data_IF_393795724609
#
_entry.id   IF_393795724609
#
_cell.length_a   1.000
_cell.length_b   1.000
_cell.length_c   1.000
_cell.angle_alpha   90.00
_cell.angle_beta   90.00
_cell.angle_gamma   90.00
#
_symmetry.space_group_name_H-M   'P 1'
#
loop_
_entity.id
_entity.type
_entity.pdbx_description
1 polymer ?
#
# COMPACT_ATOMS: atom_id res chain seq x y z
N UNK A 1 4.52 -4.39 -8.72
CA UNK A 1 4.33 -5.18 -9.50
C UNK A 1 4.68 -6.36 -9.11
N UNK A 2 3.60 -7.46 -9.69
CA UNK A 2 3.61 -8.71 -9.38
C UNK A 2 4.30 -9.38 -10.58
N UNK A 3 4.30 -10.42 -9.85
CA UNK A 3 4.90 -11.32 -10.97
C UNK A 3 4.04 -11.82 -12.57
N UNK A 4 3.25 -11.59 -12.84
CA UNK A 4 1.95 -11.39 -14.07
C UNK A 4 2.04 -10.08 -14.55
N UNK A 5 2.18 -9.20 -14.06
CA UNK A 5 2.61 -8.06 -14.55
C UNK A 5 4.12 -8.18 -15.51
N UNK A 6 4.76 -9.25 -15.57
CA UNK A 6 5.59 -9.43 -16.75
C UNK A 6 5.57 -10.78 -17.47
N UNK A 7 5.72 -10.51 -18.91
CA UNK A 7 5.44 -11.37 -19.95
C UNK A 7 6.67 -12.74 -19.51
N UNK A 8 7.22 -12.92 -19.00
CA UNK A 8 8.27 -13.98 -18.25
C UNK A 8 7.67 -14.75 -16.92
N UNK A 9 6.54 -13.84 -15.91
CA UNK A 9 6.38 -14.17 -14.89
C UNK A 9 7.60 -13.73 -13.69
N UNK A 10 7.87 -14.68 -13.14
CA UNK A 10 9.01 -14.68 -12.11
C UNK A 10 10.56 -15.19 -12.76
N UNK A 11 10.26 -15.52 -14.42
CA UNK A 11 11.30 -15.79 -14.86
C UNK A 11 12.00 -14.02 -15.21
N UNK A 12 10.99 -13.62 -15.66
CA UNK A 12 11.55 -12.07 -15.92
C UNK A 12 12.85 -11.39 -15.16
N UNK A 13 13.74 -11.12 -16.10
CA UNK A 13 14.64 -10.69 -15.48
C UNK A 13 14.58 -9.07 -14.89
N UNK A 14 13.35 -8.57 -15.19
CA UNK A 14 12.91 -7.17 -14.69
C UNK A 14 11.77 -7.31 -13.55
N UNK A 15 11.27 -8.33 -13.57
CA UNK A 15 10.84 -8.85 -11.73
C UNK A 15 11.82 -8.18 -10.59
N UNK A 16 11.83 -7.69 -10.14
CA UNK A 16 12.52 -6.98 -8.77
C UNK A 16 11.91 -6.23 -7.81
N UNK A 17 12.09 -5.63 -6.76
CA UNK A 17 11.06 -5.63 -5.67
C UNK A 17 10.56 -6.65 -4.74
N UNK A 18 9.86 -5.82 -3.78
CA UNK A 18 9.26 -6.38 -2.78
C UNK A 18 8.76 -7.55 -3.35
N UNK A 19 7.98 -8.18 -4.25
CA UNK A 19 6.85 -9.28 -4.28
C UNK A 19 8.56 -10.39 -5.08
N UNK A 20 9.50 -9.66 -5.70
CA UNK A 20 10.49 -10.61 -6.05
C UNK A 20 11.06 -11.49 -4.91
N UNK A 21 11.35 -10.98 -3.87
CA UNK A 21 11.81 -11.32 -2.58
C UNK A 21 10.67 -12.27 -1.55
N UNK A 22 9.71 -11.72 -1.95
CA UNK A 22 8.78 -12.12 -1.32
C UNK A 22 8.63 -13.43 -1.81
N UNK A 23 8.35 -13.75 -3.29
CA UNK A 23 8.19 -15.47 -3.72
C UNK A 23 9.84 -15.99 -3.38
N UNK A 24 10.70 -15.82 -3.20
CA UNK A 24 11.89 -16.09 -2.75
C UNK A 24 12.40 -16.60 -1.39
N UNK A 25 11.33 -15.80 -0.32
CA UNK A 25 11.66 -15.89 1.14
C UNK A 25 10.15 -16.90 1.71
N UNK A 26 8.97 -16.92 0.28
CA UNK A 26 8.01 -17.48 0.87
C UNK A 26 7.34 -18.36 -0.01
N UNK A 27 7.67 -18.14 -1.17
CA UNK A 27 7.54 -19.94 -1.79
C UNK A 27 8.90 -20.68 -2.02
N UNK A 28 9.88 -19.91 -2.02
CA UNK A 28 11.18 -20.86 -2.70
C UNK A 28 11.96 -21.29 -1.52
N UNK A 29 11.45 -20.60 -0.30
CA UNK A 29 12.11 -20.79 0.62
C UNK A 29 13.71 -20.54 1.22
N UNK A 30 13.90 -19.31 0.15
CA UNK A 30 15.40 -19.53 -0.06
C UNK A 30 16.21 -18.07 -0.45
N UNK A 31 17.50 -17.78 0.03
CA UNK A 31 17.51 -16.25 0.27
C UNK A 31 18.86 -16.85 -1.03
N UNK A 32 19.33 -17.48 -1.81
CA UNK A 32 20.09 -18.13 -3.22
C UNK A 32 19.98 -17.25 -4.06
N UNK A 33 21.09 -16.26 -4.05
CA UNK A 33 20.71 -15.26 -5.48
C UNK A 33 20.19 -13.66 -5.27
N UNK A 34 19.91 -13.62 -3.97
CA UNK A 34 18.73 -12.70 -3.65
C UNK A 34 19.41 -11.59 -3.30
N UNK A 35 20.60 -11.03 -3.24
CA UNK A 35 21.52 -10.18 -2.55
C UNK A 35 20.85 -9.05 -3.48
N UNK A 36 21.49 -9.56 -5.06
CA UNK A 36 21.41 -8.38 -5.90
C UNK A 36 19.94 -7.96 -6.07
N UNK A 37 18.75 -7.76 -5.72
CA UNK A 37 17.69 -7.71 -5.91
C UNK A 37 17.35 -7.20 -4.11
N UNK A 38 18.14 -7.45 -3.10
CA UNK A 38 17.72 -7.08 -2.04
C UNK A 38 18.94 -5.38 -2.02
N UNK A 39 19.57 -5.16 -2.42
CA UNK A 39 20.31 -4.20 -2.75
C UNK A 39 20.05 -3.24 -3.46
N UNK A 40 19.44 -4.11 -4.81
CA UNK A 40 18.71 -2.64 -5.69
C UNK A 40 17.37 -2.33 -5.28
N UNK A 41 16.81 -2.80 -4.57
CA UNK A 41 15.62 -2.66 -3.74
C UNK A 41 15.61 -1.62 -2.63
N UNK A 42 16.62 -1.30 -1.85
CA UNK A 42 17.23 -0.30 -0.39
C UNK A 42 17.56 0.72 -1.43
N UNK A 43 18.53 0.42 -2.76
CA UNK A 43 18.79 1.71 -3.42
C UNK A 43 17.47 2.87 -3.71
N UNK A 44 16.58 1.26 -4.37
CA UNK A 44 15.50 2.54 -5.33
C UNK A 44 14.23 2.72 -3.78
N UNK A 45 14.57 2.27 -2.65
CA UNK A 45 13.72 3.17 -1.43
C UNK A 45 14.79 4.36 -1.56
N UNK A 46 15.67 4.60 -1.32
CA UNK A 46 16.02 5.77 -1.21
C UNK A 46 16.42 6.24 -1.56
N UNK A 47 16.62 6.38 -3.10
CA UNK A 47 16.27 7.20 -3.99
C UNK A 47 14.90 7.55 -4.36
N UNK A 48 13.75 6.72 -3.91
CA UNK A 48 12.29 7.15 -3.50
C UNK A 48 12.20 8.33 -2.41
N UNK A 49 12.73 8.05 -1.28
CA UNK A 49 12.86 9.01 -0.26
C UNK A 49 13.22 10.31 -0.46
N UNK A 50 14.61 10.91 -1.32
CA UNK A 50 15.19 11.44 -2.38
C UNK A 50 14.05 12.47 -2.79
N UNK A 51 13.34 11.61 -3.60
CA UNK A 51 12.37 12.50 -4.55
C UNK A 51 11.25 12.62 -4.08
N UNK A 52 11.03 12.11 -2.79
CA UNK A 52 9.55 12.70 -2.11
C UNK A 52 9.96 14.26 -1.16
N UNK A 53 11.20 14.12 -0.74
CA UNK A 53 11.88 15.54 -0.17
C UNK A 53 11.54 16.70 -0.86
N UNK A 54 11.79 16.41 -2.24
CA UNK A 54 11.86 17.50 -3.55
C UNK A 54 10.68 17.63 -3.65
N UNK A 55 10.04 17.01 -3.68
CA UNK A 55 8.78 17.46 -4.65
C UNK A 55 7.53 17.96 -3.79
N UNK A 56 7.06 18.88 -4.53
CA UNK A 56 6.00 19.92 -4.02
C UNK A 56 4.67 19.37 -4.40
N UNK A 57 4.01 18.92 -3.21
CA UNK A 57 3.28 17.62 -3.23
C UNK A 57 1.58 19.01 -3.25
N UNK A 58 1.02 18.95 -4.54
CA UNK A 58 -0.41 19.77 -4.45
C UNK A 58 -1.30 19.32 -3.74
N UNK A 59 -1.88 20.32 -3.06
CA UNK A 59 -3.40 19.43 -2.05
C UNK A 59 -3.94 18.34 -2.19
N UNK A 60 -4.59 19.12 -4.12
CA UNK A 60 -5.55 18.23 -4.31
C UNK A 60 -4.91 16.49 -4.62
N UNK A 61 -3.64 16.76 -5.07
CA UNK A 61 -2.88 15.09 -5.63
C UNK A 61 -3.29 14.42 -4.22
N UNK A 62 -3.03 14.99 -3.13
CA UNK A 62 -2.69 13.98 -1.91
C UNK A 62 -4.37 13.61 -1.66
N UNK A 63 -5.95 14.41 -1.65
CA UNK A 63 -7.08 14.02 -1.61
C UNK A 63 -7.30 13.53 -2.67
N UNK A 64 -6.77 13.29 -3.58
CA UNK A 64 -6.97 12.25 -4.79
C UNK A 64 -6.39 10.89 -4.46
N UNK A 65 -5.16 10.96 -4.02
CA UNK A 65 -4.65 9.75 -3.47
C UNK A 65 -5.01 8.88 -2.36
N UNK A 66 -5.56 9.81 -1.86
CA UNK A 66 -6.38 8.94 -0.26
C UNK A 66 -7.42 8.21 -1.15
N UNK A 67 -8.07 8.86 -1.84
CA UNK A 67 -9.81 7.84 -2.65
C UNK A 67 -8.86 6.88 -3.07
N UNK A 68 -7.98 6.86 -4.23
CA UNK A 68 -7.29 5.90 -5.20
C UNK A 68 -6.62 4.90 -4.42
N UNK A 69 -6.36 5.19 -2.91
CA UNK A 69 -5.38 4.16 -1.95
C UNK A 69 -6.73 3.52 -1.58
N UNK A 70 -8.09 3.67 -1.22
CA UNK A 70 -9.49 2.86 -0.74
C UNK A 70 -9.53 2.44 -2.04
N UNK A 71 -9.57 2.72 -3.36
CA UNK A 71 -10.33 2.00 -4.11
C UNK A 71 -9.48 0.96 -4.76
N UNK A 72 -7.96 1.23 -4.25
CA UNK A 72 -6.89 -0.43 -4.52
C UNK A 72 -7.50 -1.03 -4.16
N UNK A 73 -7.49 -0.37 -2.53
CA UNK A 73 -7.94 -1.52 -1.34
C UNK A 73 -8.96 -2.57 -2.12
N UNK A 74 -10.11 -1.88 -2.04
CA UNK A 74 -11.85 -2.50 -2.57
C UNK A 74 -11.41 -3.68 -3.91
N UNK A 75 -10.66 -3.32 -5.01
CA UNK A 75 -10.12 -3.63 -5.93
C UNK A 75 -8.98 -5.15 -6.38
N UNK A 76 -8.38 -4.62 -5.45
CA UNK A 76 -7.01 -5.72 -5.61
C UNK A 76 -6.41 -6.29 -4.21
N UNK A 77 -6.91 -5.86 -3.56
CA UNK A 77 -6.44 -6.81 -1.98
C UNK A 77 -7.28 -6.95 -1.74
N UNK A 78 -8.59 -7.22 -1.17
CA UNK A 78 -9.35 -8.40 -1.04
C UNK A 78 -9.64 -9.49 -1.34
N UNK A 79 -8.66 -9.34 -2.46
CA UNK A 79 -8.98 -10.85 -3.10
C UNK A 79 -8.06 -11.82 -2.64
N UNK A 80 -6.78 -11.26 -1.99
CA UNK A 80 -5.74 -11.94 -1.34
C UNK A 80 -4.36 -11.96 -2.37
N UNK A 81 -4.72 -11.34 -3.24
CA UNK A 81 -3.26 -11.19 -4.98
C UNK A 81 -2.58 -10.17 -4.79
N UNK A 82 -2.55 -9.73 -3.64
CA UNK A 82 -1.04 -8.49 -3.76
C UNK A 82 -0.40 -9.34 -3.21
N UNK A 83 -0.12 -10.02 -2.08
CA UNK A 83 0.82 -10.86 -1.65
C UNK A 83 0.69 -12.57 -1.37
N UNK A 84 0.38 -12.85 -2.73
CA UNK A 84 0.05 -14.37 -2.91
C UNK A 84 0.96 -15.00 -2.46
N UNK A 85 2.14 -15.25 -1.90
CA UNK A 85 3.02 -15.93 -1.17
C UNK A 85 3.38 -16.12 -0.15
N UNK A 86 3.44 -14.66 1.02
CA UNK A 86 3.08 -14.57 2.04
C UNK A 86 2.27 -14.41 2.75
N UNK A 87 0.75 -14.05 1.88
CA UNK A 87 -0.12 -13.92 2.60
C UNK A 87 -0.71 -12.80 3.78
N UNK A 88 0.25 -11.78 3.19
CA UNK A 88 0.60 -10.91 4.25
C UNK A 88 -0.64 -9.30 3.58
N UNK A 89 -1.30 -9.71 2.91
CA UNK A 89 -2.66 -8.58 2.25
C UNK A 89 -3.31 -7.95 3.09
N UNK A 90 -3.47 -8.25 4.39
CA UNK A 90 -4.65 -7.55 5.64
C UNK A 90 -3.22 -6.49 6.40
N UNK A 91 -1.81 -6.67 6.57
CA UNK A 91 -1.56 -5.69 6.84
C UNK A 91 -1.36 -4.14 5.52
N UNK A 92 -1.27 -4.80 4.74
CA UNK A 92 -1.20 -3.98 3.22
C UNK A 92 -2.61 -3.18 3.19
N UNK A 93 -3.68 -3.81 2.98
CA UNK A 93 -4.99 -3.07 3.55
C UNK A 93 -5.00 -2.18 4.59
N UNK A 94 -4.12 -2.30 5.94
CA UNK A 94 -4.15 -1.31 7.26
C UNK A 94 -3.80 0.11 6.23
N UNK A 95 -2.27 -0.59 6.29
CA UNK A 95 -1.55 0.49 6.10
C UNK A 95 -2.25 1.85 4.82
N UNK A 96 -2.64 1.06 3.88
CA UNK A 96 -3.82 1.55 3.00
C UNK A 96 -4.85 2.90 3.35
N UNK A 97 -5.57 1.69 4.43
CA UNK A 97 -6.96 2.96 5.19
C UNK A 97 -5.69 3.46 6.03
N UNK A 98 -4.66 3.89 7.20
CA UNK A 98 -4.05 4.39 7.90
C UNK A 98 -3.83 5.75 7.10
N UNK A 99 -3.30 5.53 6.05
CA UNK A 99 -2.73 6.45 4.98
C UNK A 99 -4.16 7.31 4.72
N UNK A 100 -5.20 6.77 4.52
CA UNK A 100 -6.12 7.82 3.60
C UNK A 100 -6.72 8.52 5.13
N UNK A 101 -6.44 7.89 6.43
CA UNK A 101 -7.03 8.03 7.84
C UNK A 101 -6.45 9.70 7.70
N UNK A 102 -5.32 9.30 7.50
CA UNK A 102 -4.16 10.50 7.82
C UNK A 102 -4.16 11.44 7.30
N UNK A 103 -4.62 11.76 5.50
CA UNK A 103 -5.26 12.60 4.66
C UNK A 103 -6.55 13.15 5.32
N UNK A 104 -7.70 12.89 5.61
CA UNK A 104 -8.41 12.97 6.37
C UNK A 104 -8.63 13.77 7.14
N UNK A 105 -7.51 13.18 8.06
CA UNK A 105 -7.26 14.30 9.70
C UNK A 105 -6.45 15.26 9.31
N UNK A 106 -5.85 15.55 8.39
CA UNK A 106 -5.30 16.97 8.08
C UNK A 106 -6.15 17.75 7.42
N UNK A 107 -7.41 17.34 6.62
CA UNK A 107 -8.67 18.12 6.36
C UNK A 107 -9.76 18.27 7.16
N UNK A 108 -9.70 17.52 8.34
CA UNK A 108 -10.86 17.70 9.70
C UNK A 108 -11.16 19.07 9.87
N UNK A 109 -10.34 19.86 10.48
CA UNK A 109 -10.59 21.59 10.85
C UNK A 109 -11.42 21.93 9.63
N UNK A 110 -11.35 21.51 8.83
CA UNK A 110 -11.81 22.57 7.08
C UNK A 110 -13.23 21.78 6.74
N UNK A 111 -13.43 20.15 6.87
CA UNK A 111 -14.41 19.47 6.70
C UNK A 111 -15.24 19.71 8.08
N UNK A 112 -14.90 20.07 9.30
CA UNK A 112 -15.55 20.36 10.15
C UNK A 112 -16.58 21.59 10.02
N UNK A 113 -16.26 22.28 9.62
CA UNK A 113 -16.27 23.86 9.14
C UNK A 113 -17.51 24.11 8.46
N UNK A 114 -17.54 23.09 6.92
CA UNK A 114 -17.73 23.19 5.79
C UNK A 114 -18.97 22.14 5.75
N UNK A 115 -18.67 20.73 6.44
CA UNK A 115 -19.72 19.83 5.98
C UNK A 115 -19.23 18.70 7.37
N UNK A 116 -19.83 19.26 8.90
CA UNK A 116 -19.74 18.18 9.86
C UNK A 116 -20.46 17.03 9.76
N UNK A 117 -21.33 16.74 8.71
CA UNK A 117 -22.09 15.49 8.70
C UNK A 117 -21.33 14.60 7.60
N UNK A 118 -20.70 15.15 6.60
CA UNK A 118 -19.52 14.23 5.89
C UNK A 118 -18.82 13.73 6.86
N UNK A 119 -18.12 14.69 7.66
CA UNK A 119 -16.94 14.59 8.18
C UNK A 119 -17.12 12.90 9.38
N UNK A 120 -18.62 13.42 9.59
CA UNK A 120 -19.07 12.13 10.45
C UNK A 120 -19.10 11.08 9.95
N UNK A 121 -19.92 10.92 8.55
CA UNK A 121 -19.86 9.66 7.95
C UNK A 121 -18.71 9.78 7.46
N UNK A 122 -17.05 9.84 7.38
CA UNK A 122 -15.98 9.27 6.54
C UNK A 122 -15.66 8.77 7.59
N UNK A 123 -15.77 9.43 9.00
CA UNK A 123 -15.30 8.64 10.63
C UNK A 123 -15.64 7.68 10.55
N UNK A 124 -17.68 7.30 10.35
CA UNK A 124 -17.83 5.98 10.59
C UNK A 124 -17.40 4.89 9.76
N UNK A 125 -17.56 5.40 8.51
CA UNK A 125 -16.70 4.01 7.63
C UNK A 125 -15.37 3.79 7.49
N UNK A 126 -14.57 4.74 8.00
CA UNK A 126 -13.56 4.22 8.33
C UNK A 126 -13.10 3.45 9.42
N UNK A 127 -14.47 3.74 10.91
CA UNK A 127 -14.06 3.12 12.27
C UNK A 127 -14.51 1.31 11.98
N UNK A 128 -15.72 1.57 10.87
CA UNK A 128 -16.63 -0.06 10.61
C UNK A 128 -15.28 -0.61 9.69
N UNK A 129 -14.24 -0.31 8.94
CA UNK A 129 -13.25 -0.84 8.42
C UNK A 129 -12.27 -1.19 9.48
N UNK A 130 -11.85 -0.20 10.23
CA UNK A 130 -10.80 -0.72 11.46
C UNK A 130 -11.29 -1.93 11.93
N UNK A 131 -12.69 -2.02 12.83
CA UNK A 131 -13.36 -2.84 13.18
C UNK A 131 -13.50 -4.40 12.55
N UNK A 132 -13.19 -4.07 11.29
CA UNK A 132 -13.34 -5.59 10.49
C UNK A 132 -11.89 -6.25 10.47
N UNK A 133 -10.99 -5.17 10.09
CA UNK A 133 -9.60 -5.90 9.95
C UNK A 133 -9.22 -6.27 11.47
N UNK A 134 -9.38 -5.79 12.42
CA UNK A 134 -8.87 -5.65 13.93
C UNK A 134 -9.79 -7.47 14.28
N UNK A 135 -10.74 -7.87 13.71
CA UNK A 135 -10.89 -8.78 13.69
C UNK A 135 -9.91 -10.44 13.42
N UNK A 136 -9.05 -9.87 12.02
CA UNK A 136 -7.84 -10.87 11.71
C UNK A 136 -6.89 -10.38 12.28
N UNK A 137 -6.00 -9.19 13.33
CA UNK A 137 -5.60 -9.06 14.01
C UNK A 137 -4.54 -10.23 15.02
N UNK A 138 -3.70 -11.20 14.91
CA UNK A 138 -3.79 -12.52 15.33
C UNK A 138 -2.85 -11.90 16.77
#
# INVERSE_FOLDING_TARGET
>A
MREDDYEKKAGDTKFTGFHRLEKALFADKSTVGMKAYADRLNSDVLELQKRINELAFPPGKAVGGAAALIEEVAATKISGEEDRYSRTDLSDFQANVDGAQTIVNLLRPMLKKQNPQLLSKIAANFKKVDDILAKYRN
#
